data_IF_562146540673
#
_entry.id   IF_562146540673
#
_cell.length_a   1.000
_cell.length_b   1.000
_cell.length_c   1.000
_cell.angle_alpha   90.00
_cell.angle_beta   90.00
_cell.angle_gamma   90.00
#
_symmetry.space_group_name_H-M   'P 1'
#
loop_
_entity.id
_entity.type
_entity.pdbx_description
1 polymer ?
#
# COMPACT_ATOMS: atom_id res chain seq x y z
N UNK A 1 -7.34 -23.63 -43.15
CA UNK A 1 -7.82 -21.59 -43.36
C UNK A 1 -6.15 -21.08 -42.57
N UNK A 2 -5.61 -20.40 -43.64
CA UNK A 2 -4.22 -19.38 -42.74
C UNK A 2 -4.56 -18.19 -42.01
N UNK A 3 -6.27 -17.17 -42.26
CA UNK A 3 -6.53 -16.64 -41.39
C UNK A 3 -6.90 -16.91 -39.94
N UNK A 4 -7.06 -17.71 -39.53
CA UNK A 4 -7.39 -18.73 -38.21
C UNK A 4 -6.18 -19.10 -37.51
N UNK A 5 -5.06 -19.41 -37.86
CA UNK A 5 -3.72 -19.31 -37.26
C UNK A 5 -3.23 -17.64 -37.13
N UNK A 6 -3.09 -16.75 -37.66
CA UNK A 6 -2.68 -15.51 -37.60
C UNK A 6 -3.27 -14.63 -37.13
N UNK A 7 -5.18 -14.95 -36.93
CA UNK A 7 -5.51 -14.40 -35.74
C UNK A 7 -5.52 -14.90 -34.12
N UNK A 8 -4.87 -16.42 -34.21
CA UNK A 8 -4.28 -16.91 -32.95
C UNK A 8 -3.19 -16.12 -32.52
N UNK A 9 -2.19 -16.27 -32.91
CA UNK A 9 -0.99 -15.67 -32.98
C UNK A 9 -1.09 -14.12 -32.32
N UNK A 10 -2.02 -13.21 -32.63
CA UNK A 10 -2.14 -12.05 -32.58
C UNK A 10 -2.91 -11.57 -31.57
N UNK A 11 -3.90 -12.74 -31.18
CA UNK A 11 -4.43 -13.13 -29.67
C UNK A 11 -3.26 -13.06 -28.90
N UNK A 12 -2.32 -14.29 -28.80
CA UNK A 12 -0.88 -14.45 -27.82
C UNK A 12 -0.47 -13.65 -27.75
N UNK A 13 -0.12 -12.69 -28.98
CA UNK A 13 1.03 -11.68 -28.46
C UNK A 13 -0.02 -10.36 -27.48
N UNK A 14 -0.83 -10.28 -27.94
CA UNK A 14 -1.80 -9.66 -27.31
C UNK A 14 -2.21 -9.79 -25.52
N UNK A 15 -2.40 -11.11 -25.54
CA UNK A 15 -2.28 -11.80 -24.32
C UNK A 15 -0.95 -11.30 -23.57
N UNK A 16 0.25 -11.79 -23.91
CA UNK A 16 1.75 -11.99 -23.20
C UNK A 16 1.92 -10.05 -23.01
N UNK A 17 1.69 -9.20 -23.54
CA UNK A 17 1.39 -7.92 -23.87
C UNK A 17 0.49 -7.33 -22.51
N UNK A 18 -0.48 -7.73 -22.54
CA UNK A 18 -1.64 -7.33 -21.43
C UNK A 18 -1.09 -8.02 -19.83
N UNK A 19 -0.36 -9.62 -20.27
CA UNK A 19 0.11 -9.97 -18.75
C UNK A 19 1.27 -9.45 -18.09
N UNK A 20 2.53 -8.65 -19.16
CA UNK A 20 3.29 -7.81 -18.83
C UNK A 20 2.89 -6.84 -18.41
N UNK A 21 2.27 -5.82 -18.59
CA UNK A 21 1.58 -4.45 -18.41
C UNK A 21 0.89 -4.97 -17.16
N UNK A 22 -0.19 -5.71 -16.86
CA UNK A 22 -1.11 -6.50 -15.09
C UNK A 22 0.28 -6.24 -14.24
N UNK A 23 1.83 -7.26 -14.74
CA UNK A 23 2.44 -7.63 -13.75
C UNK A 23 3.44 -6.35 -13.53
N UNK A 24 3.68 -4.99 -14.36
CA UNK A 24 4.42 -3.93 -14.21
C UNK A 24 3.23 -3.21 -13.01
N UNK A 25 1.95 -2.75 -13.58
CA UNK A 25 0.92 -2.33 -12.26
C UNK A 25 0.53 -2.91 -10.87
N UNK A 26 1.18 -4.62 -10.83
CA UNK A 26 0.88 -5.30 -9.87
C UNK A 26 1.96 -4.61 -8.54
N UNK A 27 3.28 -4.32 -8.90
CA UNK A 27 4.21 -3.97 -8.60
C UNK A 27 4.75 -2.93 -8.25
N UNK A 28 4.08 -1.73 -9.42
CA UNK A 28 3.91 -0.58 -9.11
C UNK A 28 3.04 -0.05 -7.74
N UNK A 29 1.90 -1.15 -7.61
CA UNK A 29 0.85 -0.57 -6.72
C UNK A 29 1.72 -1.20 -5.23
N UNK A 30 2.42 -2.93 -5.65
CA UNK A 30 2.62 -2.83 -4.07
C UNK A 30 4.04 -1.95 -3.77
N UNK A 31 4.68 -1.33 -4.36
CA UNK A 31 5.74 -0.21 -4.34
C UNK A 31 4.86 1.36 -3.83
N UNK A 32 3.66 1.14 -4.25
CA UNK A 32 3.43 2.48 -3.61
C UNK A 32 2.82 2.22 -2.10
N UNK A 33 2.04 1.12 -1.79
CA UNK A 33 1.79 0.62 -0.85
C UNK A 33 2.51 0.55 0.49
N UNK A 34 3.84 -0.16 0.37
CA UNK A 34 4.90 0.28 1.09
C UNK A 34 5.68 1.68 1.61
N UNK A 35 5.03 2.35 0.22
CA UNK A 35 5.48 3.86 0.68
C UNK A 35 5.00 4.49 1.27
N UNK A 36 3.65 4.34 0.96
CA UNK A 36 2.21 4.94 1.70
C UNK A 36 2.29 4.97 3.34
N UNK A 37 2.73 3.21 3.78
CA UNK A 37 3.03 2.86 4.85
C UNK A 37 4.59 3.34 5.48
N UNK A 38 5.43 3.24 4.98
CA UNK A 38 6.28 3.91 5.69
C UNK A 38 6.29 6.06 5.84
N UNK A 39 5.47 6.29 4.77
CA UNK A 39 5.50 7.78 5.38
C UNK A 39 4.30 8.01 6.19
N UNK A 40 3.54 6.78 6.49
CA UNK A 40 2.73 7.40 7.55
C UNK A 40 3.09 7.28 8.68
N UNK A 41 4.08 6.24 8.98
CA UNK A 41 5.27 5.61 10.00
C UNK A 41 5.97 7.05 10.82
N UNK A 42 6.09 7.54 9.78
CA UNK A 42 7.42 8.88 9.90
C UNK A 42 6.08 10.17 10.31
N UNK A 43 5.32 10.07 9.75
CA UNK A 43 4.35 11.49 9.82
C UNK A 43 3.45 11.30 11.26
N UNK A 44 3.08 9.93 11.11
CA UNK A 44 2.22 10.33 12.68
C UNK A 44 3.61 9.88 14.15
N UNK A 45 4.85 9.80 13.76
CA UNK A 45 5.79 9.60 14.66
C UNK A 45 6.07 11.23 14.83
N UNK A 46 6.19 12.08 13.68
CA UNK A 46 6.37 13.34 14.33
C UNK A 46 5.49 14.00 14.61
N UNK A 47 4.26 13.67 14.22
CA UNK A 47 2.99 14.73 14.44
C UNK A 47 2.33 14.58 15.52
N UNK A 48 2.56 14.51 16.89
CA UNK A 48 2.21 14.14 18.20
C UNK A 48 1.09 14.93 18.93
N UNK A 49 1.64 16.62 18.57
CA UNK A 49 1.10 17.86 18.62
C UNK A 49 -0.36 17.95 18.11
N UNK A 50 -0.53 16.80 16.87
CA UNK A 50 -1.79 17.44 16.03
C UNK A 50 -1.71 17.17 14.54
N UNK A 51 -2.78 16.12 14.48
CA UNK A 51 -2.52 15.79 12.65
C UNK A 51 -3.78 15.24 12.15
N UNK A 52 -3.97 15.23 11.20
CA UNK A 52 -5.18 14.37 10.27
C UNK A 52 -6.25 13.40 11.46
N UNK A 53 -5.31 12.47 11.62
CA UNK A 53 -5.86 11.05 12.77
C UNK A 53 -6.36 12.04 13.49
N UNK A 54 -5.85 12.62 14.85
CA UNK A 54 -6.37 12.88 15.54
C UNK A 54 -6.50 14.50 16.09
N UNK A 55 -6.50 15.14 15.27
CA UNK A 55 -7.28 16.15 15.04
C UNK A 55 -6.12 17.38 15.42
N UNK A 56 -6.38 18.52 15.64
CA UNK A 56 -5.22 19.51 16.44
C UNK A 56 -5.32 20.23 17.21
N UNK A 57 -6.06 19.73 18.46
CA UNK A 57 -6.19 20.19 19.74
C UNK A 57 -5.21 20.36 20.67
N UNK A 58 -3.81 19.74 20.66
CA UNK A 58 -2.98 19.76 21.06
C UNK A 58 -2.03 21.07 20.37
N UNK A 59 -2.30 21.54 19.49
CA UNK A 59 -1.52 22.60 19.01
C UNK A 59 -1.40 24.00 19.68
N UNK A 60 -2.65 23.87 20.86
CA UNK A 60 -2.84 25.23 21.63
C UNK A 60 -2.69 25.11 22.86
N UNK A 61 -2.62 23.91 23.07
CA UNK A 61 -2.62 23.05 24.57
C UNK A 61 -1.03 23.06 24.69
N UNK A 62 -0.37 24.15 25.29
CA UNK A 62 1.37 23.54 25.75
C UNK A 62 1.63 22.92 27.03
N UNK A 63 1.04 21.61 26.92
CA UNK A 63 1.25 20.45 27.60
C UNK A 63 2.09 20.00 26.58
N UNK A 64 3.28 19.77 27.00
CA UNK A 64 4.29 18.51 26.64
C UNK A 64 3.90 17.75 27.75
N UNK A 65 3.07 17.31 28.42
CA UNK A 65 2.70 16.55 29.36
C UNK A 65 2.16 15.32 28.45
N UNK A 66 1.04 15.45 27.65
CA UNK A 66 0.46 14.36 27.06
C UNK A 66 1.23 13.56 26.40
N UNK A 67 1.81 12.39 27.54
CA UNK A 67 2.56 11.28 26.73
C UNK A 67 2.54 10.98 25.29
N UNK A 68 3.38 10.82 25.17
CA UNK A 68 4.22 10.27 23.68
C UNK A 68 2.95 9.10 23.59
N UNK A 69 2.14 9.03 23.00
CA UNK A 69 1.07 8.11 22.51
C UNK A 69 1.46 7.24 20.98
N UNK A 70 2.47 5.90 21.48
CA UNK A 70 2.61 5.54 20.42
C UNK A 70 1.80 5.15 19.48
N UNK A 71 1.82 5.66 18.38
CA UNK A 71 0.65 4.98 17.27
C UNK A 71 0.10 3.55 17.07
N UNK A 72 -1.32 3.49 16.94
CA UNK A 72 -1.68 1.96 16.61
C UNK A 72 -1.59 1.78 15.06
N UNK A 73 -1.52 0.61 14.80
CA UNK A 73 -2.01 0.32 13.63
C UNK A 73 -3.21 0.67 12.66
N UNK A 74 -4.33 1.04 13.47
CA UNK A 74 -5.62 1.70 13.43
C UNK A 74 -5.66 2.81 13.34
N UNK A 75 -4.39 3.64 13.08
CA UNK A 75 -4.29 4.77 12.90
C UNK A 75 -3.59 5.47 11.29
N UNK A 76 -3.03 4.22 11.02
CA UNK A 76 -2.86 4.47 9.39
C UNK A 76 -3.67 3.95 8.64
N UNK A 77 -4.72 5.45 8.41
CA UNK A 77 -6.01 5.84 7.59
C UNK A 77 -5.83 5.38 6.23
N UNK A 78 -4.31 5.89 5.84
CA UNK A 78 -4.07 5.87 4.17
C UNK A 78 -3.36 4.09 3.71
N UNK A 79 -2.51 4.18 4.38
CA UNK A 79 -2.73 2.05 4.33
C UNK A 79 -4.11 1.46 4.29
N UNK A 80 -5.13 1.72 5.37
CA UNK A 80 -6.13 1.13 5.65
C UNK A 80 -7.12 1.22 4.57
N UNK A 81 -7.00 2.45 3.96
CA UNK A 81 -7.79 2.19 2.59
C UNK A 81 -7.27 1.68 1.43
N UNK A 82 -6.58 1.10 1.47
CA UNK A 82 -6.41 -0.25 0.65
C UNK A 82 -6.42 -1.40 0.84
N UNK A 83 -7.65 -1.86 0.18
CA UNK A 83 -8.00 -3.63 0.25
C UNK A 83 -6.55 -4.78 -0.28
N UNK A 84 -5.74 -4.20 -1.02
CA UNK A 84 -4.92 -5.47 -0.97
C UNK A 84 -3.44 -4.76 0.07
N UNK A 85 -3.27 -3.92 0.59
CA UNK A 85 -2.42 -4.10 1.42
C UNK A 85 -2.43 -4.65 2.53
N UNK A 86 -3.72 -4.78 3.16
CA UNK A 86 -3.88 -6.12 4.35
C UNK A 86 -3.68 -7.84 3.39
N UNK A 87 -3.58 -7.76 2.03
CA UNK A 87 -3.56 -8.76 1.28
C UNK A 87 -1.78 -9.02 0.68
N UNK A 88 -0.66 -8.24 0.85
CA UNK A 88 0.04 -8.26 0.32
C UNK A 88 1.10 -8.51 1.80
N UNK A 89 0.73 -8.21 3.17
CA UNK A 89 1.03 -8.86 4.04
C UNK A 89 0.72 -10.06 4.54
N UNK A 90 -0.42 -10.71 4.34
CA UNK A 90 -0.79 -11.76 4.13
C UNK A 90 0.11 -12.69 3.54
N UNK A 91 -0.22 -12.09 2.14
CA UNK A 91 0.68 -13.03 1.01
C UNK A 91 2.53 -13.17 1.12
N UNK A 92 2.93 -12.64 1.70
CA UNK A 92 4.70 -12.43 2.31
C UNK A 92 4.95 -13.07 3.69
N UNK A 93 3.79 -13.23 4.62
CA UNK A 93 3.62 -14.34 5.39
C UNK A 93 3.91 -15.29 5.46
N UNK A 94 2.73 -15.67 4.70
CA UNK A 94 2.22 -17.47 3.74
C UNK A 94 4.04 -17.70 3.16
N UNK A 95 4.49 -16.79 2.20
CA UNK A 95 5.85 -16.93 1.26
C UNK A 95 6.59 -17.55 2.12
N UNK A 96 6.90 -16.70 3.33
CA UNK A 96 8.06 -16.79 4.19
C UNK A 96 8.30 -18.04 4.86
N UNK A 97 6.63 -18.73 5.63
CA UNK A 97 6.36 -19.84 6.47
C UNK A 97 6.78 -20.99 5.90
N UNK A 98 6.54 -21.20 3.91
CA UNK A 98 6.64 -21.90 3.28
C UNK A 98 8.24 -22.35 3.02
N UNK A 99 8.86 -21.49 3.94
CA UNK A 99 10.56 -21.96 3.31
C UNK A 99 11.35 -22.83 3.90
#
# INVERSE_FOLDING_TARGET
PPVTAEILQDAEKELNDLLARKRQVDRNLANLEASIYAYEGTYLEDTHQGNIVRGFDGYLANRNERKRHKFSEGERIFSNSSSTYQKVNVRFAIDYSSS
#
